data_IF_835328391714
#
_entry.id   IF_835328391714
#
_cell.length_a   1.000
_cell.length_b   1.000
_cell.length_c   1.000
_cell.angle_alpha   90.00
_cell.angle_beta   90.00
_cell.angle_gamma   90.00
#
_symmetry.space_group_name_H-M   'P 1'
#
loop_
_entity.id
_entity.type
_entity.pdbx_description
1 polymer ?
#
# COMPACT_ATOMS: atom_id res chain seq x y z
N UNK A 1 -12.52 5.29 -11.25
CA UNK A 1 -11.68 6.45 -10.30
C UNK A 1 -10.07 5.40 -10.05
N UNK A 2 -8.86 6.14 -11.41
CA UNK A 2 -7.78 6.16 -10.72
C UNK A 2 -7.37 6.02 -9.30
N UNK A 3 -6.90 5.20 -8.80
CA UNK A 3 -6.13 5.29 -7.57
C UNK A 3 -4.52 4.38 -7.58
N UNK A 4 -3.76 5.04 -6.54
CA UNK A 4 -2.47 4.10 -6.28
C UNK A 4 -2.87 3.17 -4.88
N UNK A 5 -2.56 1.53 -5.12
CA UNK A 5 -2.90 0.45 -4.26
C UNK A 5 -1.12 0.24 -3.71
N UNK A 6 -1.11 0.71 -2.47
CA UNK A 6 -0.35 0.00 -1.74
C UNK A 6 -0.51 -0.83 -1.42
N UNK A 7 0.59 -2.30 -1.25
CA UNK A 7 0.35 -3.65 -0.75
C UNK A 7 1.42 -4.06 0.24
N UNK A 8 1.06 -4.41 1.27
CA UNK A 8 1.89 -4.70 2.12
C UNK A 8 2.23 -6.13 2.16
N UNK A 9 2.98 -6.85 1.85
CA UNK A 9 3.54 -8.32 2.04
C UNK A 9 4.02 -8.71 3.15
N UNK A 10 3.41 -9.08 4.37
CA UNK A 10 3.75 -9.87 5.45
C UNK A 10 4.79 -10.74 5.68
N UNK A 11 5.74 -10.91 6.69
CA UNK A 11 6.63 -11.88 6.82
C UNK A 11 5.70 -13.46 7.01
N UNK A 12 4.49 -13.43 7.35
CA UNK A 12 3.71 -14.52 7.78
C UNK A 12 3.01 -15.08 5.83
N UNK A 13 2.76 -14.52 5.29
CA UNK A 13 2.45 -14.13 4.06
C UNK A 13 1.13 -13.40 3.71
N UNK A 14 0.85 -13.04 5.34
CA UNK A 14 -0.33 -12.34 5.39
C UNK A 14 -0.15 -10.56 3.80
N UNK A 15 -1.36 -10.64 3.34
CA UNK A 15 -1.48 -9.31 2.62
C UNK A 15 -2.49 -8.29 3.03
N UNK A 16 -1.70 -7.00 3.24
CA UNK A 16 -2.67 -5.68 3.56
C UNK A 16 -2.67 -5.04 2.67
N UNK A 17 -3.73 -3.78 2.16
CA UNK A 17 -3.81 -3.43 0.85
C UNK A 17 -4.19 -1.67 1.65
N UNK A 18 -3.63 -1.03 0.93
CA UNK A 18 -4.40 0.70 1.33
C UNK A 18 -4.32 1.65 0.04
N UNK A 19 -5.44 2.79 0.13
CA UNK A 19 -5.54 3.04 -1.26
C UNK A 19 -4.97 4.93 -1.07
N UNK A 20 -4.47 5.99 -2.13
CA UNK A 20 -4.43 6.48 -2.33
C UNK A 20 -4.88 7.27 -3.61
N UNK A 21 -5.27 8.81 -3.28
CA UNK A 21 -5.34 9.31 -4.97
C UNK A 21 -4.35 10.00 -5.28
N UNK A 22 -2.84 10.37 -4.51
CA UNK A 22 -2.12 11.13 -5.08
C UNK A 22 -1.09 9.87 -4.83
N UNK A 23 0.06 9.61 -5.70
CA UNK A 23 1.75 9.00 -5.66
C UNK A 23 1.96 8.96 -4.33
N UNK A 24 2.01 7.29 -4.16
CA UNK A 24 2.72 7.56 -2.51
C UNK A 24 3.92 7.12 -2.42
N UNK A 25 4.77 6.96 -3.51
CA UNK A 25 6.35 6.70 -3.66
C UNK A 25 6.81 7.61 -2.26
N UNK A 26 6.87 8.93 -2.05
CA UNK A 26 7.47 9.79 -1.09
C UNK A 26 7.31 9.37 0.40
N UNK A 27 5.97 8.97 0.44
CA UNK A 27 5.18 8.09 1.31
C UNK A 27 5.98 7.06 1.84
N UNK A 28 6.26 6.32 1.20
CA UNK A 28 6.63 4.99 1.24
C UNK A 28 7.81 5.22 1.45
N UNK A 29 8.46 5.29 0.80
CA UNK A 29 10.10 5.93 0.86
C UNK A 29 10.43 6.76 2.21
N UNK A 30 9.61 7.26 3.07
CA UNK A 30 9.63 7.68 4.16
C UNK A 30 9.75 6.81 5.28
N UNK A 31 8.72 6.11 5.14
CA UNK A 31 8.16 4.75 6.22
C UNK A 31 9.70 3.97 6.11
N UNK A 32 10.14 3.57 4.89
CA UNK A 32 10.84 2.38 4.90
C UNK A 32 12.52 3.30 5.57
N UNK A 33 13.01 4.47 5.20
CA UNK A 33 13.85 4.82 6.04
C UNK A 33 13.66 5.26 7.40
N UNK A 34 12.55 5.49 7.71
CA UNK A 34 12.57 6.55 9.17
C UNK A 34 11.87 5.63 10.12
N UNK A 35 10.72 5.19 9.76
CA UNK A 35 9.68 4.74 10.81
C UNK A 35 9.69 3.26 10.78
N UNK A 36 11.06 2.63 9.82
CA UNK A 36 11.37 1.10 10.06
C UNK A 36 11.75 0.62 11.78
N UNK A 37 10.35 -0.61 12.15
CA UNK A 37 10.55 -0.71 13.84
C UNK A 37 9.30 0.09 14.15
N UNK A 38 8.33 0.74 13.71
CA UNK A 38 6.99 1.69 13.56
C UNK A 38 6.48 0.86 13.18
N UNK A 39 4.99 1.60 13.99
CA UNK A 39 3.68 1.06 13.40
C UNK A 39 3.26 2.36 12.49
N UNK A 40 2.86 2.07 11.75
CA UNK A 40 2.51 3.37 10.39
C UNK A 40 0.78 3.16 10.22
N UNK A 41 0.23 4.38 10.61
CA UNK A 41 -1.25 4.05 10.32
C UNK A 41 -1.43 4.35 8.49
N UNK A 42 -2.55 3.55 8.17
CA UNK A 42 -3.02 3.10 6.73
C UNK A 42 -4.52 3.21 6.99
N UNK A 43 -5.41 3.40 5.83
CA UNK A 43 -6.65 3.49 5.90
C UNK A 43 -7.61 2.13 6.83
N UNK A 44 -7.39 1.28 6.54
CA UNK A 44 -8.08 -0.15 7.68
C UNK A 44 -7.36 0.09 9.02
N UNK A 45 -6.12 0.39 9.34
CA UNK A 45 -5.54 0.20 10.65
C UNK A 45 -4.24 0.83 10.80
N UNK A 46 -3.74 -0.11 11.31
CA UNK A 46 -2.16 -0.03 11.65
C UNK A 46 -1.22 -0.60 10.87
N UNK A 47 -0.38 -1.22 10.71
CA UNK A 47 0.45 -1.51 10.10
C UNK A 47 2.30 -1.50 11.03
N UNK A 48 2.18 -2.73 11.25
CA UNK A 48 3.83 -3.04 12.18
C UNK A 48 4.57 -2.78 10.54
N UNK A 49 5.79 -2.18 10.48
CA UNK A 49 6.66 -2.32 9.09
C UNK A 49 7.97 -3.45 9.66
N UNK A 50 7.88 -3.86 10.90
CA UNK A 50 8.95 -4.92 11.31
C UNK A 50 8.31 -6.40 10.77
N UNK A 51 7.17 -6.69 10.52
CA UNK A 51 6.65 -7.21 10.31
C UNK A 51 6.45 -7.73 8.69
N UNK A 52 6.88 -6.28 7.89
CA UNK A 52 6.23 -6.36 6.82
C UNK A 52 7.79 -7.02 5.63
N UNK A 53 7.70 -7.57 4.91
CA UNK A 53 8.85 -8.27 4.13
C UNK A 53 8.94 -7.67 2.69
N UNK A 54 7.70 -7.35 2.22
CA UNK A 54 7.92 -6.40 0.86
C UNK A 54 6.46 -5.26 1.47
N UNK A 55 7.17 -3.89 0.36
CA UNK A 55 6.25 -3.17 0.13
C UNK A 55 5.57 -2.81 -1.85
N UNK A 56 4.72 -2.58 -2.21
CA UNK A 56 4.63 -2.93 -3.79
C UNK A 56 3.24 -1.43 -3.80
N UNK A 57 3.89 -0.73 -4.57
CA UNK A 57 3.04 0.07 -5.47
C UNK A 57 2.88 0.57 -6.61
N UNK A 58 1.08 0.12 -7.03
CA UNK A 58 0.74 0.01 -8.35
C UNK A 58 -0.42 1.16 -8.36
N UNK A 59 -0.34 1.52 -9.90
CA UNK A 59 -1.68 2.37 -10.05
C UNK A 59 -2.70 1.32 -10.64
N UNK A 60 -4.36 1.76 -9.98
CA UNK A 60 -4.74 0.62 -10.45
C UNK A 60 -6.21 1.57 -10.93
N UNK A 61 -7.42 1.66 -11.45
CA UNK A 61 -8.84 1.60 -11.55
C UNK A 61 -9.24 0.98 -10.93
N UNK A 62 -10.57 1.73 -10.41
CA UNK A 62 -11.01 0.91 -9.27
C UNK A 62 -12.45 1.43 -10.13
N UNK A 63 -13.44 0.38 -10.25
CA UNK A 63 -14.91 -0.04 -10.64
C UNK A 63 -15.49 0.67 -9.36
N UNK A 64 -16.35 1.43 -8.99
CA UNK A 64 -17.34 1.93 -8.37
C UNK A 64 -18.95 1.38 -8.17
N UNK A 65 -18.67 0.95 -9.49
CA UNK A 65 -20.16 -0.35 -9.17
C UNK A 65 -19.89 -1.51 -8.59
N UNK A 66 -18.62 -1.90 -8.95
CA UNK A 66 -18.16 -3.86 -8.93
C UNK A 66 -17.27 -3.85 -8.27
N UNK A 67 -16.41 -2.95 -7.23
CA UNK A 67 -15.30 -2.81 -6.57
C UNK A 67 -14.17 -3.72 -7.42
N UNK A 68 -14.24 -3.87 -8.50
CA UNK A 68 -13.40 -4.62 -9.34
C UNK A 68 -11.86 -3.81 -9.31
N UNK A 69 -10.67 -3.90 -9.52
CA UNK A 69 -9.86 -3.13 -9.36
C UNK A 69 -9.36 -4.03 -11.14
N UNK A 70 -8.59 -2.38 -11.85
CA UNK A 70 -7.49 -3.16 -13.19
C UNK A 70 -6.50 -2.62 -12.83
N UNK A 71 -5.27 -3.85 -12.81
CA UNK A 71 -4.17 -2.85 -12.94
C UNK A 71 -3.66 -2.21 -14.00
N UNK A 72 -2.86 -1.16 -13.17
CA UNK A 72 -2.79 -0.27 -14.89
C UNK A 72 -0.74 -0.51 -15.14
N UNK A 73 -0.23 -0.04 -13.91
CA UNK A 73 0.98 0.16 -13.90
C UNK A 73 1.95 0.02 -12.54
N UNK A 74 3.14 -0.68 -12.44
CA UNK A 74 4.07 -0.57 -11.06
C UNK A 74 4.95 0.96 -11.18
N UNK A 75 4.42 1.04 -9.81
CA UNK A 75 5.29 2.50 -9.31
C UNK A 75 6.21 2.34 -8.86
#
# INVERSE_FOLDING_TARGET
>A
MERYKVTFEFTNGNIEDTYFTENPHARVQYWIEREKGDWIPIETGMVNLDNVNMIRIAKVELDEKTEKETFIEWV
#
